data_IF_785288487389
#
_entry.id   IF_785288487389
#
_cell.length_a   1.000
_cell.length_b   1.000
_cell.length_c   1.000
_cell.angle_alpha   90.00
_cell.angle_beta   90.00
_cell.angle_gamma   90.00
#
_symmetry.space_group_name_H-M   'P 1'
#
loop_
_entity.id
_entity.type
_entity.pdbx_description
1 polymer ?
#
# COMPACT_ATOMS: atom_id res chain seq x y z
N UNK A 1 -3.16 11.28 -3.63
CA UNK A 1 -2.59 10.20 -4.46
C UNK A 1 -3.80 10.12 -5.78
N UNK A 2 -3.52 11.00 -6.45
CA UNK A 2 -5.11 11.19 -7.80
C UNK A 2 -4.18 10.57 -9.69
N UNK A 3 -3.10 9.62 -9.35
CA UNK A 3 -1.99 9.18 -10.66
C UNK A 3 -2.89 8.08 -11.45
N UNK A 4 -3.97 7.94 -10.67
CA UNK A 4 -5.12 7.37 -12.04
C UNK A 4 -6.62 7.97 -12.51
N UNK A 5 -7.16 9.39 -11.59
CA UNK A 5 -8.06 9.70 -11.48
C UNK A 5 -8.20 10.51 -13.03
N UNK A 6 -9.28 10.47 -13.60
CA UNK A 6 -9.60 10.54 -15.63
C UNK A 6 -9.00 9.75 -16.24
N UNK A 7 -7.79 9.05 -15.59
CA UNK A 7 -6.76 8.37 -17.12
C UNK A 7 -7.60 7.00 -17.46
N UNK A 8 -8.71 6.05 -16.51
CA UNK A 8 -9.62 5.03 -16.60
C UNK A 8 -10.82 5.19 -16.78
N UNK A 9 -11.14 6.22 -16.51
CA UNK A 9 -13.11 6.72 -17.36
C UNK A 9 -12.87 7.44 -18.51
N UNK A 10 -11.87 7.71 -19.15
CA UNK A 10 -11.88 8.09 -20.37
C UNK A 10 -11.24 7.52 -21.47
N UNK A 11 -10.91 6.17 -21.17
CA UNK A 11 -10.86 4.95 -22.04
C UNK A 11 -12.33 4.22 -22.62
N UNK A 12 -12.03 4.02 -24.01
CA UNK A 12 -13.29 3.03 -24.68
C UNK A 12 -13.68 1.50 -23.47
N UNK A 13 -12.09 1.39 -23.19
CA UNK A 13 -12.35 0.14 -22.19
C UNK A 13 -13.61 0.36 -20.79
N UNK A 14 -12.67 1.60 -20.18
CA UNK A 14 -13.17 2.59 -18.78
C UNK A 14 -15.18 2.93 -19.15
N UNK A 15 -15.08 3.34 -20.18
CA UNK A 15 -16.19 3.73 -20.80
C UNK A 15 -17.42 2.45 -21.10
N UNK A 16 -17.21 1.74 -22.03
CA UNK A 16 -17.83 0.51 -21.98
C UNK A 16 -18.46 -0.35 -20.95
N UNK A 17 -17.02 -0.28 -20.00
CA UNK A 17 -17.44 -1.38 -18.74
C UNK A 17 -18.46 -0.07 -17.62
N UNK A 18 -18.51 0.59 -17.43
CA UNK A 18 -18.96 1.29 -16.50
C UNK A 18 -20.38 1.98 -17.23
N UNK A 19 -20.69 1.68 -18.68
CA UNK A 19 -22.05 2.24 -19.18
C UNK A 19 -22.89 1.30 -18.79
N UNK A 20 -24.23 1.87 -18.27
CA UNK A 20 -25.57 1.22 -17.94
C UNK A 20 -26.23 0.32 -19.18
N UNK A 21 -26.04 -0.80 -19.42
CA UNK A 21 -27.18 -1.79 -19.89
C UNK A 21 -28.81 -0.60 -19.65
N UNK A 22 -29.67 -0.60 -20.77
CA UNK A 22 -31.07 -1.09 -20.20
C UNK A 22 -31.62 -2.02 -19.95
N UNK A 23 -32.17 -1.87 -18.58
CA UNK A 23 -32.64 -3.35 -18.03
C UNK A 23 -34.34 -3.01 -17.99
N UNK A 24 -35.04 -3.72 -18.14
CA UNK A 24 -36.28 -3.56 -18.36
C UNK A 24 -36.56 -4.60 -16.93
N UNK A 25 -37.58 -4.36 -16.46
CA UNK A 25 -38.85 -5.11 -15.65
C UNK A 25 -38.67 -6.43 -15.86
N UNK A 26 -38.33 -7.03 -16.69
CA UNK A 26 -38.33 -8.09 -16.89
C UNK A 26 -36.93 -9.16 -17.12
N UNK A 27 -35.75 -8.70 -16.73
CA UNK A 27 -34.58 -8.98 -17.21
C UNK A 27 -33.99 -8.15 -15.85
N UNK A 28 -33.71 -8.94 -14.51
CA UNK A 28 -33.57 -8.67 -13.21
C UNK A 28 -32.03 -8.82 -13.67
N UNK A 29 -31.76 -9.43 -14.70
CA UNK A 29 -30.05 -9.80 -14.65
C UNK A 29 -30.05 -9.71 -16.32
N UNK A 30 -28.34 -9.08 -16.93
CA UNK A 30 -28.33 -9.37 -18.44
C UNK A 30 -26.46 -9.15 -18.44
N UNK A 31 -26.18 -10.45 -19.24
CA UNK A 31 -24.93 -10.88 -20.06
C UNK A 31 -24.44 -9.61 -21.28
N UNK A 32 -23.57 -9.26 -21.17
CA UNK A 32 -23.29 -8.25 -22.70
C UNK A 32 -21.78 -8.50 -22.87
N UNK A 33 -21.58 -9.36 -23.85
CA UNK A 33 -19.93 -9.09 -24.53
C UNK A 33 -20.21 -7.33 -25.57
N UNK A 34 -18.39 -7.56 -25.53
CA UNK A 34 -18.60 -6.70 -26.58
C UNK A 34 -17.28 -6.68 -26.45
N UNK A 35 -16.59 -6.01 -28.05
CA UNK A 35 -15.44 -5.88 -29.27
C UNK A 35 -15.63 -5.81 -30.09
N UNK A 36 -13.86 -4.38 -29.51
CA UNK A 36 -14.09 -3.32 -30.85
C UNK A 36 -12.82 -3.73 -31.27
N UNK A 37 -12.22 -3.19 -32.79
CA UNK A 37 -11.35 -2.96 -32.73
C UNK A 37 -11.54 -1.47 -33.84
N UNK A 38 -10.41 -0.28 -33.95
CA UNK A 38 -10.74 0.66 -34.67
C UNK A 38 -9.09 1.16 -34.93
N UNK A 39 -8.88 2.52 -35.88
CA UNK A 39 -8.10 2.83 -36.24
C UNK A 39 -8.20 4.19 -36.05
N UNK A 40 -7.88 5.18 -35.34
CA UNK A 40 -8.43 6.66 -35.18
C UNK A 40 -7.96 7.92 -36.67
N UNK A 41 -8.45 9.05 -36.13
CA UNK A 41 -7.88 9.60 -37.62
C UNK A 41 -6.47 10.21 -37.52
N UNK A 42 -5.32 9.35 -36.64
CA UNK A 42 -3.83 9.46 -36.53
C UNK A 42 -3.35 8.21 -36.93
N UNK A 43 -3.98 7.22 -37.75
CA UNK A 43 -3.79 5.53 -37.96
C UNK A 43 -3.42 5.07 -36.53
N UNK A 44 -3.82 5.19 -35.22
CA UNK A 44 -3.64 4.92 -33.88
C UNK A 44 -4.51 3.73 -33.93
N UNK A 45 -3.95 2.69 -33.78
CA UNK A 45 -4.92 1.32 -33.44
C UNK A 45 -4.87 0.72 -32.40
N UNK A 46 -6.25 0.45 -31.95
CA UNK A 46 -6.89 0.19 -30.47
C UNK A 46 -7.74 -0.84 -30.91
N UNK A 47 -7.61 -1.89 -30.34
CA UNK A 47 -8.75 -3.38 -29.72
C UNK A 47 -8.99 -3.19 -27.96
N UNK A 48 -10.52 -3.84 -28.24
CA UNK A 48 -10.88 -3.93 -26.59
C UNK A 48 -11.56 -4.87 -26.53
N UNK A 49 -11.60 -5.72 -25.86
CA UNK A 49 -12.90 -7.17 -25.64
C UNK A 49 -13.33 -7.07 -23.87
N UNK A 50 -14.17 -7.27 -23.19
CA UNK A 50 -14.91 -7.16 -22.47
C UNK A 50 -16.36 -7.63 -22.09
N UNK A 51 -16.42 -8.36 -20.71
CA UNK A 51 -17.51 -9.08 -20.57
C UNK A 51 -17.95 -8.78 -19.37
N UNK A 52 -19.41 -8.05 -18.97
CA UNK A 52 -20.02 -7.62 -18.25
C UNK A 52 -21.47 -8.44 -17.95
N UNK A 53 -21.51 -8.20 -16.32
CA UNK A 53 -23.12 -8.82 -16.09
C UNK A 53 -23.54 -7.55 -15.02
N UNK A 54 -24.94 -7.23 -15.40
CA UNK A 54 -25.90 -6.17 -14.54
C UNK A 54 -26.88 -6.84 -14.36
N UNK A 55 -26.88 -6.56 -12.97
CA UNK A 55 -28.07 -6.95 -12.03
C UNK A 55 -28.82 -5.52 -11.40
N UNK A 56 -30.37 -5.98 -12.09
CA UNK A 56 -30.64 -4.61 -10.93
C UNK A 56 -31.51 -5.15 -9.82
N UNK A 57 -31.26 -4.70 -8.42
CA UNK A 57 -32.44 -5.27 -7.57
C UNK A 57 -32.57 -4.13 -6.44
N UNK A 58 -34.14 -4.09 -5.84
CA UNK A 58 -34.46 -2.77 -5.26
C UNK A 58 -34.05 -2.00 -6.12
N UNK A 59 -33.72 -1.44 -7.30
CA UNK A 59 -33.20 0.10 -7.63
C UNK A 59 -31.60 -0.06 -7.72
N UNK A 60 -31.05 -1.06 -6.75
CA UNK A 60 -29.68 -0.73 -7.32
C UNK A 60 -28.95 -1.59 -8.08
N UNK A 61 -28.21 -1.08 -8.96
CA UNK A 61 -28.02 -1.64 -9.98
C UNK A 61 -26.35 -2.10 -9.44
N UNK A 62 -26.04 -3.22 -9.87
CA UNK A 62 -24.77 -4.02 -10.06
C UNK A 62 -24.26 -4.98 -11.08
N UNK A 63 -23.19 -4.15 -11.09
CA UNK A 63 -22.23 -4.53 -12.57
C UNK A 63 -20.88 -5.59 -11.92
N UNK A 64 -20.73 -6.88 -12.74
CA UNK A 64 -19.57 -7.62 -12.68
C UNK A 64 -18.82 -7.63 -13.90
N UNK A 65 -17.99 -7.10 -14.38
CA UNK A 65 -17.32 -7.14 -15.59
C UNK A 65 -15.95 -7.02 -15.59
N UNK A 66 -14.86 -7.08 -16.75
CA UNK A 66 -13.70 -7.69 -16.85
C UNK A 66 -13.35 -7.24 -18.25
N UNK A 67 -12.32 -6.24 -18.71
CA UNK A 67 -12.13 -6.74 -20.01
C UNK A 67 -10.28 -6.23 -20.52
N UNK A 68 -10.47 -6.24 -21.14
CA UNK A 68 -8.98 -5.80 -21.64
C UNK A 68 -8.86 -5.17 -23.11
N UNK A 69 -7.80 -4.33 -23.43
CA UNK A 69 -7.50 -3.08 -24.20
C UNK A 69 -6.50 -2.89 -24.52
N UNK A 70 -5.55 -2.39 -25.83
CA UNK A 70 -4.43 -2.52 -26.02
C UNK A 70 -4.93 -0.62 -26.80
N UNK A 71 -4.13 0.49 -26.18
CA UNK A 71 -4.66 1.82 -26.91
C UNK A 71 -3.16 2.29 -27.39
N UNK A 72 -3.14 2.84 -28.59
CA UNK A 72 -1.97 3.78 -29.15
C UNK A 72 -2.35 4.91 -28.45
N UNK A 73 -1.23 5.80 -27.61
CA UNK A 73 -1.32 7.12 -26.78
C UNK A 73 -0.45 8.17 -27.32
N UNK A 74 -0.06 9.06 -27.28
CA UNK A 74 0.62 10.01 -27.57
C UNK A 74 1.77 9.36 -27.04
N UNK A 75 1.99 8.72 -25.67
CA UNK A 75 3.12 8.35 -25.19
C UNK A 75 3.67 6.39 -25.64
N UNK A 76 2.60 6.08 -26.51
CA UNK A 76 3.21 5.32 -26.57
C UNK A 76 2.03 3.83 -26.17
N UNK A 77 2.15 2.45 -26.70
CA UNK A 77 1.22 1.37 -26.96
C UNK A 77 0.70 1.38 -25.25
N UNK A 78 -0.55 1.25 -24.88
CA UNK A 78 -0.85 0.83 -23.34
C UNK A 78 -1.39 0.01 -23.50
N UNK A 79 -1.18 -1.13 -22.72
CA UNK A 79 -1.82 -2.29 -22.63
C UNK A 79 -3.08 -2.16 -21.07
N UNK A 80 -4.47 -2.25 -21.27
CA UNK A 80 -5.14 -2.35 -19.90
C UNK A 80 -5.63 -3.76 -19.70
N UNK A 81 -5.35 -4.01 -17.95
CA UNK A 81 -6.70 -5.00 -17.88
C UNK A 81 -7.61 -4.02 -16.68
N UNK A 82 -8.95 -4.08 -16.97
CA UNK A 82 -9.88 -3.41 -16.14
C UNK A 82 -10.67 -4.25 -15.42
N UNK A 83 -11.18 -4.25 -14.47
CA UNK A 83 -12.47 -5.46 -13.14
C UNK A 83 -13.30 -4.18 -12.95
N UNK A 84 -14.30 -4.10 -12.91
CA UNK A 84 -15.39 -3.52 -12.12
C UNK A 84 -16.33 -4.49 -11.56
N UNK A 85 -16.09 -4.49 -10.30
CA UNK A 85 -16.95 -5.51 -9.10
C UNK A 85 -16.71 -5.09 -8.03
N UNK A 86 -17.57 -5.45 -7.10
CA UNK A 86 -17.61 -5.51 -5.71
C UNK A 86 -16.37 -5.96 -4.58
N UNK A 87 -15.71 -7.28 -5.08
CA UNK A 87 -15.19 -8.30 -4.83
C UNK A 87 -14.23 -9.02 -5.53
N UNK A 88 -12.99 -8.64 -5.75
CA UNK A 88 -12.04 -9.47 -6.37
C UNK A 88 -11.43 -10.50 -5.63
N UNK A 89 -11.39 -11.80 -5.96
CA UNK A 89 -10.97 -12.61 -5.18
C UNK A 89 -10.14 -13.73 -5.33
N UNK A 90 -8.53 -14.21 -5.61
CA UNK A 90 -7.82 -15.25 -5.99
C UNK A 90 -8.19 -16.33 -4.97
N UNK A 91 -8.55 -17.73 -5.03
CA UNK A 91 -8.80 -18.81 -4.71
C UNK A 91 -8.13 -20.02 -5.24
N UNK A 92 -7.27 -20.58 -4.18
CA UNK A 92 -6.96 -21.44 -5.09
C UNK A 92 -7.65 -23.11 -4.61
N UNK A 93 -8.17 -24.00 -5.28
CA UNK A 93 -9.12 -24.76 -4.98
C UNK A 93 -8.48 -26.11 -4.30
N UNK A 94 -7.28 -26.08 -4.57
CA UNK A 94 -6.15 -27.42 -4.26
C UNK A 94 -6.09 -27.61 -2.37
N UNK A 95 -6.32 -25.95 -2.05
CA UNK A 95 -6.01 -25.69 -0.92
C UNK A 95 -7.43 -25.78 0.19
N UNK A 96 -8.12 -26.32 -0.16
CA UNK A 96 -9.02 -26.69 0.13
C UNK A 96 -10.89 -25.45 0.45
N UNK A 97 -10.05 -24.69 -0.53
CA UNK A 97 -11.15 -22.78 -0.37
C UNK A 97 -11.38 -21.98 1.05
N UNK A 98 -10.30 -22.31 1.82
CA UNK A 98 -10.30 -22.02 3.27
C UNK A 98 -10.47 -20.42 3.31
N UNK A 99 -8.89 -19.99 2.72
CA UNK A 99 -8.88 -18.22 2.92
C UNK A 99 -8.26 -18.60 1.44
N UNK A 100 -8.79 -16.98 0.55
CA UNK A 100 -8.19 -16.53 -0.39
C UNK A 100 -6.87 -15.82 -0.30
N UNK A 101 -6.04 -15.91 -0.96
CA UNK A 101 -4.46 -15.58 -1.26
C UNK A 101 -4.81 -14.03 -1.17
N UNK A 102 -5.47 -13.83 -1.89
CA UNK A 102 -5.74 -11.80 -2.14
C UNK A 102 -6.90 -11.98 -2.12
N UNK A 103 -7.77 -10.51 -2.11
CA UNK A 103 -9.15 -10.28 -1.92
C UNK A 103 -9.13 -8.48 -1.99
N UNK A 104 -9.48 -8.11 -3.18
CA UNK A 104 -9.59 -6.64 -3.16
C UNK A 104 -11.51 -6.53 -2.77
N UNK A 105 -11.63 -5.53 -1.97
CA UNK A 105 -12.87 -5.67 -1.66
C UNK A 105 -13.42 -3.91 -1.14
N UNK A 106 -14.01 -3.32 -1.66
CA UNK A 106 -14.09 -1.51 -1.44
C UNK A 106 -12.66 -1.21 -1.89
N UNK A 107 -12.20 -0.13 -0.71
CA UNK A 107 -10.79 0.19 -0.98
C UNK A 107 -9.60 -0.22 0.06
N UNK A 108 -10.27 -1.45 0.49
CA UNK A 108 -8.86 -2.73 0.85
C UNK A 108 -8.81 -3.83 0.19
N UNK A 109 -7.54 -3.77 0.30
CA UNK A 109 -6.56 -5.30 -0.03
C UNK A 109 -6.14 -5.94 0.96
N UNK A 110 -6.73 -6.81 1.28
CA UNK A 110 -6.12 -7.97 2.03
C UNK A 110 -5.75 -9.24 1.25
N UNK A 111 -4.66 -9.49 2.41
CA UNK A 111 -3.90 -10.38 1.80
C UNK A 111 -3.09 -11.55 3.22
N UNK A 112 -2.72 -12.67 3.02
CA UNK A 112 -2.19 -13.75 4.38
C UNK A 112 -0.47 -13.32 4.11
N UNK A 113 0.28 -12.74 2.99
CA UNK A 113 1.36 -12.54 2.86
C UNK A 113 1.78 -12.10 1.67
N UNK A 114 2.74 -11.44 1.94
CA UNK A 114 3.44 -10.34 0.57
C UNK A 114 5.11 -10.54 0.98
N UNK A 115 5.71 -10.67 -0.49
CA UNK A 115 6.89 -10.91 -0.98
C UNK A 115 6.85 -9.62 -1.59
N UNK A 116 7.49 -8.39 -1.37
CA UNK A 116 7.47 -7.36 -1.89
C UNK A 116 9.36 -7.13 -2.35
N UNK A 117 9.82 -6.37 -3.35
CA UNK A 117 10.81 -5.80 -3.66
C UNK A 117 11.07 -4.46 -2.85
N UNK A 118 10.38 -3.75 -2.86
CA UNK A 118 9.71 -2.42 -2.34
C UNK A 118 8.61 -1.87 -2.44
N UNK A 119 8.61 -1.55 -1.04
CA UNK A 119 6.94 -0.76 -0.24
C UNK A 119 7.24 0.37 -0.38
N UNK A 120 6.21 1.24 -1.46
CA UNK A 120 6.08 2.74 -1.19
C UNK A 120 4.55 2.84 -0.75
N UNK A 121 4.76 3.17 0.72
CA UNK A 121 3.48 3.84 1.50
C UNK A 121 3.54 5.16 1.92
N UNK A 122 2.69 6.08 1.94
CA UNK A 122 2.55 7.32 2.88
C UNK A 122 2.66 6.72 4.30
N UNK A 123 2.08 5.72 4.61
CA UNK A 123 1.85 5.64 6.08
C UNK A 123 1.77 3.75 6.43
N UNK A 124 2.73 3.41 7.14
CA UNK A 124 2.71 1.80 7.58
C UNK A 124 1.81 1.70 8.98
N UNK A 125 0.90 1.35 9.31
CA UNK A 125 0.20 0.90 10.66
C UNK A 125 0.05 -0.26 10.61
N UNK A 126 0.22 -0.93 11.81
CA UNK A 126 0.16 -2.09 12.87
C UNK A 126 -1.64 -2.29 13.11
N UNK A 127 -1.61 -3.43 13.08
CA UNK A 127 -3.20 -3.43 14.06
C UNK A 127 -2.77 -3.17 15.34
N UNK A 128 -4.19 -2.94 16.10
CA UNK A 128 -4.11 -2.87 17.54
C UNK A 128 -4.57 -1.26 17.90
N UNK A 129 -5.27 -0.93 18.75
CA UNK A 129 -5.40 0.70 19.08
C UNK A 129 -5.14 1.43 20.20
N UNK A 130 -4.23 1.62 20.88
CA UNK A 130 -3.21 2.28 19.71
C UNK A 130 -2.61 1.46 19.03
N UNK A 131 -1.83 1.51 18.01
CA UNK A 131 -0.54 0.92 17.26
C UNK A 131 0.45 0.52 18.32
N UNK A 132 1.17 -0.39 17.83
CA UNK A 132 2.45 -0.68 18.63
C UNK A 132 3.70 -0.42 17.48
N UNK A 133 3.50 -0.04 16.08
CA UNK A 133 4.39 0.06 15.19
C UNK A 133 3.31 0.92 13.85
N UNK A 134 4.39 2.11 14.01
CA UNK A 134 3.87 3.16 12.63
C UNK A 134 4.48 3.78 12.09
N UNK A 135 4.88 4.18 10.84
CA UNK A 135 5.34 5.04 9.99
C UNK A 135 4.43 5.90 9.74
N UNK A 136 4.57 7.34 9.67
CA UNK A 136 3.52 8.67 9.26
C UNK A 136 4.58 9.22 8.65
N UNK A 137 3.94 9.84 7.02
CA UNK A 137 4.30 10.77 6.53
C UNK A 137 5.04 11.80 6.37
N UNK A 138 5.19 12.47 7.36
CA UNK A 138 6.42 13.20 8.33
C UNK A 138 7.73 12.28 8.86
N UNK A 139 7.86 10.94 8.51
CA UNK A 139 8.46 10.34 8.98
C UNK A 139 9.34 9.88 9.93
N UNK A 140 8.00 10.55 11.15
CA UNK A 140 7.94 9.42 12.41
C UNK A 140 7.87 7.85 12.42
N UNK A 141 9.09 7.49 12.55
CA UNK A 141 8.55 5.93 13.16
C UNK A 141 8.33 5.88 15.01
N UNK A 142 7.54 5.07 15.01
CA UNK A 142 7.12 4.97 16.28
C UNK A 142 7.01 3.36 16.31
N UNK A 143 7.76 2.63 17.48
CA UNK A 143 7.60 1.29 17.79
C UNK A 143 7.79 0.68 19.50
N UNK A 144 7.00 0.24 19.86
CA UNK A 144 6.93 -0.07 21.19
C UNK A 144 7.37 -0.96 21.91
N UNK A 145 7.63 -1.92 21.57
CA UNK A 145 8.76 -3.22 21.77
C UNK A 145 9.79 -3.57 20.48
N UNK A 146 10.42 -2.77 20.22
CA UNK A 146 11.29 -2.98 19.26
C UNK A 146 12.82 -4.01 19.62
N UNK A 147 13.90 -4.93 18.92
CA UNK A 147 14.72 -5.30 19.35
C UNK A 147 15.38 -4.72 18.14
N UNK A 148 16.68 -4.49 18.06
CA UNK A 148 16.92 -4.13 17.23
C UNK A 148 19.31 -4.26 17.28
N UNK A 149 19.11 -5.16 16.09
CA UNK A 149 20.31 -5.55 16.55
C UNK A 149 21.18 -4.89 15.46
N UNK A 150 21.09 -4.07 14.68
CA UNK A 150 22.32 -3.27 13.91
C UNK A 150 22.32 -1.93 14.45
N UNK A 151 23.56 -1.45 13.91
CA UNK A 151 23.47 -0.06 14.22
C UNK A 151 22.98 0.93 14.16
N UNK A 152 22.44 1.79 14.96
CA UNK A 152 21.78 3.21 14.96
C UNK A 152 22.50 4.31 14.84
N UNK A 153 22.62 4.97 13.66
CA UNK A 153 22.82 6.43 14.06
C UNK A 153 22.16 7.42 13.83
N UNK A 154 21.85 8.40 14.86
CA UNK A 154 21.02 9.76 15.24
C UNK A 154 21.56 10.52 15.95
N UNK A 155 21.34 12.10 14.65
CA UNK A 155 21.90 13.38 14.85
C UNK A 155 22.12 13.60 16.66
N UNK A 156 20.44 13.21 17.01
CA UNK A 156 20.13 14.14 18.09
C UNK A 156 18.84 12.92 18.84
N UNK A 157 18.73 12.96 20.30
CA UNK A 157 17.45 12.12 20.97
C UNK A 157 17.65 12.46 22.21
N UNK A 158 16.43 11.60 23.23
CA UNK A 158 16.75 10.93 24.23
C UNK A 158 16.12 9.46 24.60
N UNK A 159 17.52 9.07 25.83
CA UNK A 159 16.87 7.65 26.31
C UNK A 159 15.77 8.04 27.44
N UNK A 160 15.13 7.07 27.92
CA UNK A 160 14.50 7.15 29.16
C UNK A 160 14.45 5.52 29.79
N UNK A 161 15.19 5.32 30.77
CA UNK A 161 15.65 3.76 31.04
C UNK A 161 17.10 3.36 31.30
N UNK A 162 17.06 2.29 31.38
CA UNK A 162 18.51 1.92 31.50
C UNK A 162 19.49 1.71 30.10
N UNK A 163 20.54 2.26 29.71
CA UNK A 163 21.66 2.02 28.94
C UNK A 163 22.85 0.92 28.91
N UNK A 164 22.72 -0.21 28.61
CA UNK A 164 23.35 -1.27 29.09
C UNK A 164 24.25 -1.29 27.94
N UNK A 165 25.48 -1.16 27.82
CA UNK A 165 26.85 -1.34 27.00
C UNK A 165 27.85 -1.58 27.73
N UNK A 166 29.08 -2.43 26.39
CA UNK A 166 29.91 -2.94 26.95
C UNK A 166 31.11 -1.69 26.97
N UNK A 167 31.40 -0.78 26.64
CA UNK A 167 31.96 0.16 25.90
C UNK A 167 30.92 1.21 25.44
N UNK A 168 31.63 2.67 25.47
CA UNK A 168 30.82 3.96 24.92
C UNK A 168 31.83 4.88 24.72
N UNK A 169 31.79 5.76 23.61
CA UNK A 169 32.36 6.90 23.79
C UNK A 169 31.37 8.22 24.05
N UNK A 170 31.79 9.07 25.07
CA UNK A 170 30.61 10.25 25.39
C UNK A 170 31.95 11.41 25.19
N UNK A 171 30.82 12.75 24.76
CA UNK A 171 31.82 13.87 24.53
C UNK A 171 30.62 14.85 24.96
N UNK A 172 31.39 15.58 25.52
CA UNK A 172 30.67 17.14 26.07
C UNK A 172 30.74 16.88 27.42
N UNK A 173 29.42 17.62 28.07
CA UNK A 173 28.78 17.61 29.40
C UNK A 173 27.91 16.52 29.77
N UNK A 174 27.88 15.43 30.94
CA UNK A 174 27.44 14.23 31.31
C UNK A 174 27.12 14.90 32.77
N UNK A 175 25.81 14.68 32.67
CA UNK A 175 25.27 15.02 34.27
C UNK A 175 24.60 13.90 34.66
N UNK A 176 25.02 13.51 36.08
CA UNK A 176 24.79 12.27 36.50
C UNK A 176 24.72 12.68 38.02
N UNK A 177 23.58 11.94 38.81
CA UNK A 177 23.21 11.98 40.07
C UNK A 177 24.32 11.53 41.06
N UNK A 178 24.70 10.23 40.56
CA UNK A 178 26.12 9.03 40.72
C UNK A 178 27.07 8.42 39.63
N UNK A 179 28.00 8.24 39.74
CA UNK A 179 28.73 7.24 39.17
C UNK A 179 29.54 6.61 39.81
N UNK A 180 29.07 5.25 40.16
CA UNK A 180 29.34 4.31 41.07
C UNK A 180 30.48 3.31 39.68
N UNK A 181 31.76 3.29 40.44
CA UNK A 181 32.45 2.04 40.10
C UNK A 181 34.21 3.43 39.76
N UNK A 182 34.73 2.86 38.82
CA UNK A 182 36.16 3.76 38.56
C UNK A 182 35.74 4.40 37.31
N UNK A 183 36.05 5.52 37.84
CA UNK A 183 35.65 6.57 37.08
C UNK A 183 36.89 7.20 35.68
N UNK A 184 37.55 7.07 36.28
CA UNK A 184 39.13 7.65 35.86
C UNK A 184 40.17 6.62 35.91
N UNK A 185 40.99 6.29 34.41
CA UNK A 185 42.14 5.12 34.85
C UNK A 185 43.64 5.46 34.95
N UNK A 186 43.82 7.07 34.49
CA UNK A 186 45.38 7.06 35.38
C UNK A 186 45.83 8.75 34.25
N UNK A 187 46.47 9.61 35.26
CA UNK A 187 47.45 10.48 35.45
C UNK A 187 47.04 12.01 34.10
N UNK A 188 45.53 12.39 34.36
CA UNK A 188 45.87 14.08 34.41
C UNK A 188 44.25 14.18 34.80
N UNK A 189 43.41 14.31 35.31
CA UNK A 189 42.41 14.99 35.05
C UNK A 189 42.37 17.12 35.29
N UNK A 190 43.18 17.53 34.56
CA UNK A 190 43.39 18.87 34.44
C UNK A 190 41.95 19.70 34.84
N UNK A 191 41.79 20.50 35.70
CA UNK A 191 40.89 21.61 35.76
C UNK A 191 39.55 20.97 36.91
N UNK A 192 39.91 20.19 37.48
CA UNK A 192 38.77 19.39 38.03
C UNK A 192 38.30 20.05 39.72
N UNK A 193 37.38 20.82 39.76
CA UNK A 193 37.04 21.65 40.55
C UNK A 193 35.84 20.47 41.31
N UNK A 194 36.08 20.13 42.85
CA UNK A 194 35.23 19.57 43.49
C UNK A 194 34.72 20.28 44.34
N UNK A 195 33.33 20.85 44.35
CA UNK A 195 32.89 21.66 45.48
C UNK A 195 32.31 21.42 46.57
#
# INVERSE_FOLDING_TARGET
MDFFKGLITETYLGTELLKKIDLTENNASKLQQFSKEWQDANDKWSATWGVKIEQTKDGKYYVAGLGLSMEDTPDGKISQFLVAADRIAYINPANGNETPGFVMQGDQIIMNEAFLKYLSAPTITSGGNPPAFSLTPDGKLTAKNADISGHINAVSGSFTGEINATSGKFSGVIEAREFVGDICGSKVMQGVSIR
#
